data_IF_508481445963
#
_entry.id   IF_508481445963
#
_cell.length_a   1.000
_cell.length_b   1.000
_cell.length_c   1.000
_cell.angle_alpha   90.00
_cell.angle_beta   90.00
_cell.angle_gamma   90.00
#
_symmetry.space_group_name_H-M   'P 1'
#
loop_
_entity.id
_entity.type
_entity.pdbx_description
1 polymer ?
#
# COMPACT_ATOMS: atom_id res chain seq x y z
N UNK A 1 -9.15 54.47 5.22
CA UNK A 1 -9.49 53.20 6.15
C UNK A 1 -11.34 52.18 5.63
N UNK A 2 -10.89 51.25 5.08
CA UNK A 2 -9.65 50.29 4.93
C UNK A 2 -10.25 48.66 4.57
N UNK A 3 -9.28 48.53 3.41
CA UNK A 3 -9.29 47.12 3.72
C UNK A 3 -10.08 46.31 2.65
N UNK A 4 -9.74 46.20 1.32
CA UNK A 4 -9.19 44.86 0.64
C UNK A 4 -9.61 43.44 1.07
N UNK A 5 -10.50 42.65 1.54
CA UNK A 5 -10.02 41.24 1.31
C UNK A 5 -10.71 40.48 0.28
N UNK A 6 -10.04 40.60 -0.67
CA UNK A 6 -9.44 39.91 -1.70
C UNK A 6 -9.70 38.33 -1.23
N UNK A 7 -10.81 37.18 -1.54
CA UNK A 7 -10.66 35.75 -1.05
C UNK A 7 -9.78 35.24 -1.99
N UNK A 8 -8.43 35.18 -1.46
CA UNK A 8 -7.17 34.76 -2.46
C UNK A 8 -7.60 32.73 -2.30
N UNK A 9 -8.71 32.48 -3.31
CA UNK A 9 -9.08 30.83 -3.11
C UNK A 9 -7.39 29.87 -3.14
N UNK A 10 -7.85 29.08 -2.41
CA UNK A 10 -6.34 28.00 -1.83
C UNK A 10 -5.63 28.11 -3.34
N UNK A 11 -4.47 27.76 -3.15
CA UNK A 11 -3.65 27.36 -4.33
C UNK A 11 -4.06 26.30 -5.08
N UNK A 12 -4.42 25.96 -6.31
CA UNK A 12 -4.88 24.72 -7.12
C UNK A 12 -3.30 23.78 -6.70
N UNK A 13 -3.45 22.92 -5.79
CA UNK A 13 -2.32 21.74 -5.66
C UNK A 13 -2.38 20.87 -6.96
N UNK A 14 -1.40 21.29 -8.02
CA UNK A 14 -1.47 20.55 -8.97
C UNK A 14 -2.11 18.88 -9.02
N UNK A 15 -3.01 19.51 -10.20
CA UNK A 15 -3.79 17.79 -10.41
C UNK A 15 -2.86 16.75 -10.73
N UNK A 16 -1.99 16.47 -9.99
CA UNK A 16 -1.46 14.82 -10.04
C UNK A 16 -2.48 14.03 -10.96
N UNK A 17 -2.46 13.27 -12.02
CA UNK A 17 -3.76 12.57 -12.28
C UNK A 17 -4.07 11.28 -11.33
N UNK A 18 -5.09 11.43 -10.90
CA UNK A 18 -4.78 10.37 -9.87
C UNK A 18 -5.40 9.47 -10.61
N UNK A 19 -4.58 8.38 -10.93
CA UNK A 19 -5.24 7.14 -11.80
C UNK A 19 -6.53 6.34 -10.78
N UNK A 20 -7.90 6.00 -11.47
CA UNK A 20 -8.87 5.21 -10.87
C UNK A 20 -8.46 4.35 -9.77
N UNK A 21 -8.59 3.70 -8.96
CA UNK A 21 -8.15 2.38 -7.90
C UNK A 21 -8.09 1.89 -8.37
N UNK A 22 -9.03 0.95 -9.47
CA UNK A 22 -9.49 0.10 -9.96
C UNK A 22 -8.23 -0.15 -11.21
N UNK A 23 -7.34 0.58 -11.89
CA UNK A 23 -5.97 0.89 -12.85
C UNK A 23 -5.17 0.98 -11.89
N UNK A 24 -5.14 1.69 -10.71
CA UNK A 24 -3.61 1.71 -10.15
C UNK A 24 -3.58 0.06 -9.42
N UNK A 25 -4.80 -0.71 -9.07
CA UNK A 25 -5.06 -2.31 -8.39
C UNK A 25 -4.26 -3.06 -9.88
N UNK A 26 -4.59 -2.64 -11.33
CA UNK A 26 -4.64 -3.80 -12.49
C UNK A 26 -2.48 -3.75 -12.83
N UNK A 27 -2.28 -2.14 -12.13
CA UNK A 27 -0.62 -1.95 -12.52
C UNK A 27 0.32 -2.56 -11.26
N UNK A 28 -0.25 -2.49 -10.16
CA UNK A 28 0.23 -3.19 -9.33
C UNK A 28 0.43 -4.77 -9.50
N UNK A 29 -1.02 -5.46 -10.15
CA UNK A 29 -1.18 -6.69 -10.15
C UNK A 29 -0.21 -7.33 -11.48
N UNK A 30 0.02 -6.57 -12.25
CA UNK A 30 0.79 -7.08 -13.47
C UNK A 30 2.70 -6.65 -12.80
N UNK A 31 3.06 -6.45 -11.68
CA UNK A 31 3.87 -5.79 -11.54
C UNK A 31 4.05 -7.35 -10.61
N UNK A 32 2.98 -7.48 -9.69
CA UNK A 32 2.81 -8.24 -8.93
C UNK A 32 3.34 -9.91 -9.51
N UNK A 33 2.40 -10.02 -10.54
CA UNK A 33 2.97 -11.28 -11.24
C UNK A 33 4.40 -11.41 -12.04
N UNK A 34 5.64 -10.74 -12.13
CA UNK A 34 6.66 -10.40 -12.02
C UNK A 34 7.64 -10.91 -11.18
N UNK A 35 6.63 -11.30 -10.05
CA UNK A 35 7.22 -11.04 -9.08
C UNK A 35 7.22 -12.70 -8.65
N UNK A 36 6.12 -13.29 -9.33
CA UNK A 36 5.56 -15.06 -9.30
C UNK A 36 4.56 -15.19 -7.42
N UNK A 37 3.98 -13.58 -7.39
CA UNK A 37 3.56 -13.53 -6.02
C UNK A 37 2.34 -14.57 -5.73
N UNK A 38 1.66 -15.53 -7.18
CA UNK A 38 0.25 -16.64 -6.47
C UNK A 38 1.61 -17.84 -6.35
N UNK A 39 2.72 -18.03 -6.33
CA UNK A 39 3.35 -19.26 -6.38
C UNK A 39 3.84 -18.86 -4.86
N UNK A 40 4.29 -17.82 -4.12
CA UNK A 40 5.05 -17.96 -3.39
C UNK A 40 4.05 -17.12 -2.03
N UNK A 41 3.10 -16.19 -2.46
CA UNK A 41 2.11 -15.79 -1.52
C UNK A 41 0.95 -16.48 -1.29
N UNK A 42 0.06 -16.63 -2.17
CA UNK A 42 -0.91 -16.92 -2.39
C UNK A 42 -1.44 -18.48 -1.88
N UNK A 43 -0.09 -19.35 -2.59
CA UNK A 43 -0.35 -20.54 -1.83
C UNK A 43 0.31 -20.51 -0.42
N UNK A 44 1.10 -19.85 0.54
CA UNK A 44 1.44 -19.76 1.56
C UNK A 44 0.22 -19.73 2.23
N UNK A 45 -0.42 -18.36 1.92
CA UNK A 45 -1.58 -18.05 2.85
C UNK A 45 -2.83 -18.86 2.10
N UNK A 46 -2.95 -19.88 1.14
CA UNK A 46 -4.50 -20.18 1.01
C UNK A 46 -5.59 -19.20 0.63
N UNK A 47 -4.87 -18.15 -0.08
CA UNK A 47 -5.65 -17.08 0.49
C UNK A 47 -6.29 -17.07 -1.65
N UNK A 48 -7.04 -16.45 -2.43
CA UNK A 48 -7.82 -15.96 -3.48
C UNK A 48 -7.10 -15.65 -4.07
N UNK A 49 -5.96 -15.37 -5.97
CA UNK A 49 -5.91 -14.62 -6.43
C UNK A 49 -6.17 -13.39 -6.22
N UNK A 50 -5.14 -12.55 -6.04
CA UNK A 50 -5.87 -10.95 -6.28
C UNK A 50 -6.56 -10.35 -7.45
N UNK A 51 -7.41 -9.41 -7.61
CA UNK A 51 -8.22 -8.87 -8.52
C UNK A 51 -7.72 -7.51 -8.46
N UNK A 52 -8.27 -7.02 -9.50
CA UNK A 52 -8.43 -5.42 -9.58
C UNK A 52 -9.45 -5.08 -8.68
N UNK A 53 -10.05 -5.65 -7.72
CA UNK A 53 -11.02 -5.26 -6.82
C UNK A 53 -10.78 -5.27 -5.51
N UNK A 54 -9.51 -5.81 -5.05
CA UNK A 54 -9.05 -6.40 -4.17
C UNK A 54 -9.00 -5.54 -2.84
N UNK A 55 -8.03 -4.75 -3.50
CA UNK A 55 -8.24 -3.06 -2.26
C UNK A 55 -8.33 -1.91 -3.09
N UNK A 56 -8.97 -1.95 -4.60
CA UNK A 56 -10.07 -0.98 -4.83
C UNK A 56 -11.28 -0.54 -4.19
N UNK A 57 -12.00 -1.61 -3.82
CA UNK A 57 -12.90 -1.22 -3.12
C UNK A 57 -13.09 -2.13 -1.63
N UNK A 58 -14.14 -1.45 -0.76
CA UNK A 58 -13.76 -2.28 0.52
C UNK A 58 -14.53 -4.19 0.51
N UNK A 59 -13.62 -4.80 0.99
CA UNK A 59 -14.50 -5.93 0.95
C UNK A 59 -15.53 -6.37 1.50
N UNK A 60 -16.06 -7.47 1.57
CA UNK A 60 -16.81 -8.52 2.18
C UNK A 60 -16.50 -8.55 3.96
N UNK A 61 -15.12 -8.89 3.76
CA UNK A 61 -14.30 -8.74 5.32
C UNK A 61 -13.14 -7.70 5.09
N UNK A 62 -13.28 -6.85 5.90
CA UNK A 62 -12.29 -5.55 5.75
C UNK A 62 -11.28 -6.12 6.47
N UNK A 63 -11.13 -7.17 7.88
CA UNK A 63 -10.59 -7.86 8.51
C UNK A 63 -9.28 -8.56 7.66
N UNK A 64 -10.01 -9.27 6.45
CA UNK A 64 -9.55 -10.07 5.87
C UNK A 64 -8.56 -9.61 4.49
N UNK A 65 -9.32 -8.67 3.96
CA UNK A 65 -8.70 -7.93 3.36
C UNK A 65 -7.54 -6.86 3.94
N UNK A 66 -7.39 -6.06 4.74
CA UNK A 66 -6.23 -5.94 5.76
C UNK A 66 -5.18 -6.52 5.89
N UNK A 67 -5.59 -7.86 6.07
CA UNK A 67 -4.26 -9.03 6.67
C UNK A 67 -3.74 -9.09 5.65
N UNK A 68 -4.49 -9.54 4.53
CA UNK A 68 -4.04 -9.95 3.09
C UNK A 68 -3.18 -8.75 2.40
N UNK A 69 -4.00 -7.54 2.76
CA UNK A 69 -2.74 -6.37 2.29
C UNK A 69 -1.47 -6.16 3.31
N UNK A 70 -1.74 -6.24 4.01
CA UNK A 70 -0.31 -6.72 4.86
C UNK A 70 1.17 -7.85 4.52
N UNK A 71 0.05 -9.08 4.47
CA UNK A 71 0.94 -9.83 3.79
C UNK A 71 1.67 -9.21 2.83
N UNK A 72 0.87 -9.18 1.94
CA UNK A 72 1.42 -8.82 0.62
C UNK A 72 2.57 -7.90 1.03
N UNK A 73 2.43 -6.24 1.85
CA UNK A 73 3.68 -5.96 2.18
C UNK A 73 4.83 -6.45 2.92
N UNK A 74 4.45 -7.52 3.65
CA UNK A 74 5.50 -8.25 4.02
C UNK A 74 6.18 -9.51 2.90
N UNK A 75 5.50 -9.88 2.10
CA UNK A 75 6.65 -10.71 1.05
C UNK A 75 7.45 -9.35 0.28
N UNK A 76 6.24 -8.08 0.40
CA UNK A 76 7.63 -7.37 -0.91
C UNK A 76 8.63 -6.83 -0.25
N UNK A 77 8.62 -6.96 1.37
CA UNK A 77 9.55 -6.67 1.95
C UNK A 77 10.80 -7.66 1.92
N UNK A 78 9.96 -8.80 1.77
CA UNK A 78 11.52 -10.11 1.91
C UNK A 78 11.60 -10.31 0.74
N UNK A 79 11.20 -9.48 -0.54
CA UNK A 79 11.75 -9.64 -2.05
C UNK A 79 12.65 -8.72 -2.18
N UNK A 80 12.94 -7.71 -1.00
CA UNK A 80 13.86 -7.05 -0.79
C UNK A 80 14.68 -6.87 -0.34
N UNK A 81 15.15 -8.04 0.76
CA UNK A 81 15.36 -8.50 1.85
C UNK A 81 15.42 -7.72 2.84
N UNK A 82 14.58 -7.33 3.24
CA UNK A 82 14.05 -7.28 4.50
C UNK A 82 13.15 -7.83 4.92
N UNK A 83 13.64 -8.43 6.56
CA UNK A 83 13.05 -9.46 7.38
C UNK A 83 12.14 -8.74 7.79
N UNK A 84 10.88 -8.67 7.69
CA UNK A 84 9.44 -8.33 7.98
C UNK A 84 8.58 -9.16 8.59
N UNK A 85 8.63 -9.11 9.33
CA UNK A 85 7.10 -10.43 10.30
C UNK A 85 6.27 -10.10 10.27
N UNK A 86 5.51 -11.00 9.56
CA UNK A 86 3.59 -10.39 9.53
C UNK A 86 3.13 -10.56 10.85
N UNK A 87 1.98 -9.30 10.92
CA UNK A 87 1.69 -9.21 12.22
C UNK A 87 0.28 -9.84 12.25
N UNK A 88 0.27 -10.16 13.41
CA UNK A 88 -1.53 -11.13 14.00
C UNK A 88 -2.05 -10.45 13.79
N UNK A 89 -3.45 -11.55 13.99
CA UNK A 89 -4.77 -11.30 13.96
C UNK A 89 -5.14 -10.38 15.30
N UNK A 90 -4.16 -10.16 16.42
CA UNK A 90 -3.65 -9.55 17.66
C UNK A 90 -3.50 -7.60 17.55
N UNK A 91 -2.76 -7.55 16.40
CA UNK A 91 -2.08 -6.53 16.47
C UNK A 91 -2.88 -5.48 15.96
N UNK A 92 -2.87 -4.56 16.56
CA UNK A 92 -3.98 -3.02 16.16
C UNK A 92 -3.56 -2.41 14.33
N UNK A 93 -4.65 -2.14 13.62
CA UNK A 93 -4.48 -2.10 12.26
C UNK A 93 -3.48 -0.88 12.14
N UNK A 94 -3.59 0.20 13.44
CA UNK A 94 -2.82 1.47 12.83
C UNK A 94 -1.55 1.13 13.53
N UNK A 95 -0.82 0.69 14.24
CA UNK A 95 0.29 0.30 14.78
C UNK A 95 0.96 -0.70 13.20
N UNK A 96 0.24 -1.15 13.19
CA UNK A 96 0.74 -1.54 11.98
C UNK A 96 0.78 -0.96 10.38
N UNK A 97 0.25 -0.54 10.62
CA UNK A 97 -0.01 0.58 9.34
C UNK A 97 1.41 1.59 9.66
N UNK A 98 1.66 2.17 10.93
CA UNK A 98 3.08 3.02 11.36
C UNK A 98 4.56 2.30 11.00
N UNK A 99 4.02 0.71 11.54
CA UNK A 99 5.18 0.02 11.45
C UNK A 99 5.82 0.07 9.88
N UNK A 100 4.41 -0.49 9.31
CA UNK A 100 5.64 -0.77 7.65
C UNK A 100 5.75 0.62 7.28
N UNK A 101 5.02 1.80 7.35
CA UNK A 101 5.74 2.51 6.97
C UNK A 101 7.18 3.65 7.47
N UNK A 102 7.28 3.07 8.89
CA UNK A 102 8.59 2.99 9.17
C UNK A 102 9.87 2.35 8.97
N UNK A 103 9.23 0.85 8.12
CA UNK A 103 10.38 0.47 8.09
C UNK A 103 10.81 0.80 6.39
N UNK A 104 9.40 1.62 5.33
CA UNK A 104 9.17 1.87 4.02
C UNK A 104 10.78 2.99 4.11
N UNK A 105 10.21 3.74 4.98
CA UNK A 105 11.06 5.26 5.15
C UNK A 105 12.83 5.38 5.76
N UNK A 106 12.87 3.85 6.45
CA UNK A 106 13.92 3.88 6.37
C UNK A 106 14.71 2.97 5.54
N UNK A 107 14.62 2.73 4.63
CA UNK A 107 14.89 2.50 3.25
C UNK A 107 15.22 3.13 2.23
N UNK A 108 13.93 4.51 1.83
CA UNK A 108 14.55 5.57 1.32
C UNK A 108 15.81 6.50 2.01
N UNK A 109 16.04 6.46 2.88
CA UNK A 109 17.14 7.06 3.17
C UNK A 109 18.70 6.37 3.02
N UNK A 110 18.41 4.94 2.74
CA UNK A 110 19.71 4.27 2.46
C UNK A 110 19.82 3.75 0.77
N UNK A 111 19.01 4.48 0.06
CA UNK A 111 19.11 4.33 -1.19
C UNK A 111 19.35 5.70 -1.95
N UNK A 112 19.23 7.14 -1.12
CA UNK A 112 19.28 7.89 -1.77
C UNK A 112 21.34 8.22 -1.32
N UNK A 113 21.54 7.44 -1.03
CA UNK A 113 23.20 7.32 -0.17
C UNK A 113 24.31 6.90 -1.56
N UNK A 114 23.76 6.99 -2.65
CA UNK A 114 25.32 6.79 -3.79
C UNK A 114 24.99 7.52 -4.58
#
# INVERSE_FOLDING_TARGET
MSDEKAGKAPPQVESQQRLPAGVMMEMVLDKLKLLDYEKELVNELKFRPLAKTSFAVPGQNINEQFFYFVSLIAFLFRKIGEDYENPTAQDDPNGVTADIIRVSNSKERGYNRE
#
